data_IF_090906372199
#
_entry.id   IF_090906372199
#
_cell.length_a   1.000
_cell.length_b   1.000
_cell.length_c   1.000
_cell.angle_alpha   90.00
_cell.angle_beta   90.00
_cell.angle_gamma   90.00
#
_symmetry.space_group_name_H-M   'P 1'
#
loop_
_entity.id
_entity.type
_entity.pdbx_description
1 polymer ?
#
# COMPACT_ATOMS: atom_id res chain seq x y z
N UNK A 1 -4.77 -22.83 0.00
CA UNK A 1 -4.09 -21.52 -0.81
C UNK A 1 -4.13 -20.78 -0.04
N UNK A 2 -3.04 -20.00 0.40
CA UNK A 2 -3.55 -18.67 1.02
C UNK A 2 -3.57 -17.50 0.18
N UNK A 3 -4.93 -16.66 -0.35
CA UNK A 3 -4.93 -15.97 -0.90
C UNK A 3 -4.40 -14.88 -0.68
N UNK A 4 -2.80 -14.27 -1.20
CA UNK A 4 -2.50 -13.09 -0.58
C UNK A 4 -3.45 -11.72 -0.74
N UNK A 5 -3.30 -10.70 0.61
CA UNK A 5 -3.69 -9.28 0.87
C UNK A 5 -4.02 -8.62 -0.54
N UNK A 6 -2.87 -9.01 -1.05
CA UNK A 6 -2.66 -7.95 -2.20
C UNK A 6 -3.29 -8.39 -3.39
N UNK A 7 -3.36 -10.08 -3.90
CA UNK A 7 -3.97 -10.20 -4.62
C UNK A 7 -5.72 -9.81 -4.55
N UNK A 8 -6.39 -9.78 -3.53
CA UNK A 8 -7.69 -9.18 -2.94
C UNK A 8 -8.10 -8.11 -3.52
N UNK A 9 -6.84 -7.28 -3.22
CA UNK A 9 -6.43 -5.50 -3.50
C UNK A 9 -6.93 -4.90 -4.41
N UNK A 10 -6.10 -5.76 -5.19
CA UNK A 10 -6.25 -6.15 -7.10
C UNK A 10 -7.41 -6.28 -7.58
N UNK A 11 -8.11 -7.23 -7.16
CA UNK A 11 -9.02 -7.90 -7.33
C UNK A 11 -10.50 -6.78 -7.52
N UNK A 12 -10.47 -6.62 -6.26
CA UNK A 12 -11.56 -5.42 -5.71
C UNK A 12 -11.63 -4.21 -6.68
N UNK A 13 -10.09 -3.55 -6.64
CA UNK A 13 -10.10 -2.04 -7.82
C UNK A 13 -10.13 -2.42 -9.50
N UNK A 14 -10.13 -3.52 -9.58
CA UNK A 14 -10.39 -3.91 -10.66
C UNK A 14 -11.93 -4.21 -10.92
N UNK A 15 -12.77 -4.78 -9.96
CA UNK A 15 -13.87 -4.88 -10.13
C UNK A 15 -14.55 -3.67 -9.92
N UNK A 16 -14.16 -2.19 -9.28
CA UNK A 16 -14.55 -1.31 -9.03
C UNK A 16 -14.42 -0.27 -10.24
N UNK A 17 -13.19 -0.58 -11.04
CA UNK A 17 -13.33 0.32 -12.45
C UNK A 17 -13.99 -0.87 -13.32
N UNK A 18 -14.11 -1.77 -13.86
CA UNK A 18 -15.30 -2.46 -14.57
C UNK A 18 -16.29 -1.86 -14.54
N UNK A 19 -17.02 -1.92 -13.14
CA UNK A 19 -18.11 -1.44 -12.47
C UNK A 19 -18.51 0.13 -12.90
N UNK A 20 -17.62 0.85 -13.01
CA UNK A 20 -17.75 2.10 -13.65
C UNK A 20 -17.56 2.60 -12.07
N UNK A 21 -17.02 2.24 -10.85
CA UNK A 21 -17.24 2.60 -9.68
C UNK A 21 -16.29 3.62 -9.80
N UNK A 22 -15.02 3.41 -10.66
CA UNK A 22 -14.02 4.35 -10.04
C UNK A 22 -12.98 4.97 -11.80
N UNK A 23 -12.70 6.14 -11.74
CA UNK A 23 -11.95 6.85 -12.92
C UNK A 23 -11.12 6.12 -12.92
N UNK A 24 -10.61 6.06 -14.68
CA UNK A 24 -9.81 5.62 -14.74
C UNK A 24 -8.44 6.22 -14.04
N UNK A 25 -7.87 7.56 -14.19
CA UNK A 25 -7.01 8.26 -13.50
C UNK A 25 -6.45 7.57 -11.98
N UNK A 26 -8.06 7.40 -11.35
CA UNK A 26 -7.92 7.01 -9.73
C UNK A 26 -7.65 5.47 -9.48
N UNK A 27 -8.03 4.58 -10.97
CA UNK A 27 -7.39 3.52 -10.73
C UNK A 27 -5.92 3.03 -11.20
N UNK A 28 -5.63 3.85 -11.86
CA UNK A 28 -4.15 3.89 -12.55
C UNK A 28 -3.30 4.02 -11.52
N UNK A 29 -3.49 5.17 -10.80
CA UNK A 29 -3.12 5.40 -9.03
C UNK A 29 -2.88 4.65 -8.15
N UNK A 30 -4.40 4.27 -8.26
CA UNK A 30 -4.08 3.02 -6.63
C UNK A 30 -3.61 2.04 -7.36
N UNK A 31 -3.26 1.29 -8.74
CA UNK A 31 -3.28 0.06 -9.33
C UNK A 31 -1.27 0.29 -8.95
N UNK A 32 -1.03 1.62 -9.09
CA UNK A 32 0.58 1.78 -9.22
C UNK A 32 1.05 1.74 -7.53
N UNK A 33 0.15 2.51 -6.39
CA UNK A 33 0.24 2.33 -4.53
C UNK A 33 0.51 0.56 -5.09
N UNK A 34 -0.60 -0.50 -5.21
CA UNK A 34 -0.81 -1.75 -4.39
C UNK A 34 0.94 -2.74 -5.12
N UNK A 35 1.41 -2.42 -6.76
CA UNK A 35 2.33 -2.81 -7.05
C UNK A 35 3.40 -2.53 -6.15
N UNK A 36 3.24 -0.75 -5.59
CA UNK A 36 4.91 -0.37 -5.12
C UNK A 36 5.07 -0.80 -3.57
N UNK A 37 4.00 -1.33 -3.55
CA UNK A 37 3.93 -1.60 -2.16
C UNK A 37 4.20 -3.58 -2.40
N UNK A 38 3.57 -4.32 -3.03
CA UNK A 38 4.19 -5.51 -3.44
C UNK A 38 5.46 -5.30 -3.50
N UNK A 39 6.33 -4.79 -4.24
CA UNK A 39 7.58 -3.79 -4.78
C UNK A 39 8.55 -4.23 -3.70
N UNK A 40 8.27 -3.23 -2.83
CA UNK A 40 8.63 -2.57 -1.21
C UNK A 40 8.71 -4.34 -0.48
N UNK A 41 7.58 -5.19 -0.52
CA UNK A 41 7.45 -6.52 0.52
C UNK A 41 8.30 -7.10 0.10
N UNK A 42 8.29 -7.32 -1.42
CA UNK A 42 9.53 -8.29 -1.91
C UNK A 42 10.93 -8.16 -1.41
N UNK A 43 11.40 -7.36 -2.15
CA UNK A 43 12.44 -6.93 -1.95
C UNK A 43 13.11 -6.36 -0.09
N UNK A 44 12.22 -6.54 0.57
CA UNK A 44 12.57 -6.41 1.53
C UNK A 44 12.51 -8.00 2.24
N UNK A 45 12.29 -8.73 1.53
CA UNK A 45 11.99 -10.21 1.37
C UNK A 45 13.35 -11.03 1.32
N UNK A 46 14.37 -10.39 0.23
CA UNK A 46 15.25 -10.65 -0.22
C UNK A 46 16.33 -10.57 1.36
N UNK A 47 16.36 -10.34 1.77
CA UNK A 47 17.41 -10.15 2.60
C UNK A 47 17.45 -11.29 4.49
N UNK A 48 16.74 -12.20 3.54
CA UNK A 48 16.86 -13.83 5.15
C UNK A 48 17.09 -14.97 4.58
N UNK A 49 17.91 -14.99 3.35
CA UNK A 49 18.36 -16.27 3.76
C UNK A 49 19.92 -15.92 3.98
N UNK A 50 20.31 -17.15 4.65
CA UNK A 50 21.25 -16.87 6.39
C UNK A 50 22.58 -16.40 6.29
N UNK A 51 22.34 -15.28 6.73
CA UNK A 51 24.33 -14.96 7.20
C UNK A 51 24.13 -14.52 8.48
N UNK A 52 24.46 -15.51 9.53
CA UNK A 52 24.71 -15.39 10.98
C UNK A 52 25.51 -14.28 11.33
N UNK A 53 24.65 -13.41 12.14
CA UNK A 53 25.29 -12.33 13.25
C UNK A 53 25.96 -11.03 12.68
N UNK A 54 25.33 -9.90 12.93
CA UNK A 54 26.03 -8.72 13.41
C UNK A 54 26.27 -7.45 12.94
N UNK A 55 25.78 -6.65 12.15
CA UNK A 55 25.73 -5.41 12.08
C UNK A 55 26.47 -4.30 11.70
N UNK A 56 26.65 -3.49 10.67
CA UNK A 56 26.80 -2.01 10.94
C UNK A 56 26.49 -0.86 9.28
N UNK A 57 26.05 0.01 9.82
CA UNK A 57 25.34 1.44 9.38
C UNK A 57 25.96 1.50 8.10
N UNK A 58 25.34 2.82 7.30
CA UNK A 58 24.38 3.69 7.99
C UNK A 58 23.29 4.57 6.77
N UNK A 59 22.58 5.32 7.33
CA UNK A 59 21.75 5.99 6.66
C UNK A 59 21.93 6.99 6.27
N UNK A 60 21.63 8.33 5.29
CA UNK A 60 20.78 9.28 6.13
C UNK A 60 20.10 9.46 4.97
N UNK A 61 18.81 10.26 5.61
CA UNK A 61 18.07 11.23 5.59
C UNK A 61 16.93 11.66 4.25
N UNK A 62 15.69 12.47 4.82
CA UNK A 62 14.73 13.21 4.04
C UNK A 62 13.17 12.02 4.55
N UNK A 63 12.47 12.27 4.98
CA UNK A 63 11.26 12.64 4.97
C UNK A 63 10.31 12.90 6.01
N UNK A 64 10.40 13.65 7.06
CA UNK A 64 9.30 13.69 7.91
C UNK A 64 8.41 15.00 7.72
N UNK A 65 7.01 14.88 7.94
CA UNK A 65 6.19 15.92 7.52
C UNK A 65 5.21 15.46 6.16
N UNK A 66 4.78 14.05 6.35
CA UNK A 66 3.33 13.87 5.34
C UNK A 66 2.40 12.81 6.15
N UNK A 67 2.79 12.45 7.28
CA UNK A 67 2.02 11.66 8.25
C UNK A 67 0.71 12.18 8.88
N UNK A 68 0.58 13.86 9.45
CA UNK A 68 -0.80 14.09 9.55
C UNK A 68 -2.06 14.67 8.98
N UNK A 69 -1.62 14.76 7.14
CA UNK A 69 -2.70 14.85 6.24
C UNK A 69 -3.42 13.86 6.11
N UNK A 70 -2.76 12.74 5.95
CA UNK A 70 -3.04 11.37 5.36
C UNK A 70 -4.51 10.90 7.03
N UNK A 71 -3.96 10.74 7.95
CA UNK A 71 -4.98 10.55 8.82
C UNK A 71 -5.89 11.04 8.82
N UNK A 72 -5.98 12.45 8.76
CA UNK A 72 -7.69 13.47 8.54
C UNK A 72 -8.52 12.67 7.30
N UNK A 73 -7.69 12.64 6.78
CA UNK A 73 -8.70 11.84 5.43
C UNK A 73 -8.87 10.79 5.13
N UNK A 74 -8.64 9.72 6.32
CA UNK A 74 -8.84 8.43 6.60
C UNK A 74 -10.35 8.58 7.29
N UNK A 75 -9.93 9.28 8.28
CA UNK A 75 -11.17 9.46 9.06
C UNK A 75 -12.10 10.02 8.35
N UNK A 76 -12.09 10.97 8.10
CA UNK A 76 -13.59 11.44 6.76
C UNK A 76 -14.16 10.53 6.13
N UNK A 77 -13.17 10.04 5.37
CA UNK A 77 -13.61 8.86 5.00
C UNK A 77 -14.77 7.44 5.23
N UNK A 78 -13.97 7.09 6.95
CA UNK A 78 -14.84 5.87 7.81
C UNK A 78 -16.26 6.67 8.47
N UNK A 79 -16.05 8.08 8.71
CA UNK A 79 -17.20 8.86 8.81
C UNK A 79 -18.24 8.73 8.18
N UNK A 80 -18.00 8.77 6.75
CA UNK A 80 -19.08 8.52 5.77
C UNK A 80 -19.26 7.55 5.20
N UNK A 81 -19.09 6.46 5.50
CA UNK A 81 -19.07 4.75 5.35
C UNK A 81 -20.76 4.12 6.80
N UNK A 82 -19.83 4.69 7.75
CA UNK A 82 -20.50 4.06 9.04
C UNK A 82 -22.13 4.81 9.05
N UNK A 83 -22.36 5.89 8.68
CA UNK A 83 -23.71 6.29 8.25
C UNK A 83 -24.48 6.97 10.03
N UNK A 84 -24.11 7.44 10.81
CA UNK A 84 -24.64 8.65 11.62
C UNK A 84 -24.76 9.83 10.88
#
# INVERSE_FOLDING_TARGET
MKISAYSIALRELSDDYSHQRLEYVDYRMKRKIILDAIDLSFNNQDSNEPESENIKHPSPDATESMSGAFSKVFDVIKKKIEGI
#
